data_IF_889579768873
#
_entry.id   IF_889579768873
#
_cell.length_a   1.000
_cell.length_b   1.000
_cell.length_c   1.000
_cell.angle_alpha   90.00
_cell.angle_beta   90.00
_cell.angle_gamma   90.00
#
_symmetry.space_group_name_H-M   'P 1'
#
loop_
_entity.id
_entity.type
_entity.pdbx_description
1 polymer ?
#
# COMPACT_ATOMS: atom_id res chain seq x y z
N UNK A 1 -67.47 -48.00 14.92
CA UNK A 1 -66.14 -47.81 14.29
C UNK A 1 -65.61 -46.86 14.09
N UNK A 2 -65.09 -46.10 14.47
CA UNK A 2 -64.56 -44.35 14.52
C UNK A 2 -63.05 -44.89 13.21
N UNK A 3 -62.93 -44.35 12.09
CA UNK A 3 -61.47 -44.53 11.77
C UNK A 3 -61.00 -43.20 11.25
N UNK A 4 -59.91 -42.85 12.21
CA UNK A 4 -59.34 -41.42 12.42
C UNK A 4 -58.20 -41.44 11.07
N UNK A 5 -58.72 -40.41 10.14
CA UNK A 5 -57.61 -40.03 9.33
C UNK A 5 -56.41 -39.14 9.75
N UNK A 6 -55.34 -39.81 9.26
CA UNK A 6 -54.19 -39.19 10.15
C UNK A 6 -53.70 -38.50 9.03
N UNK A 7 -53.59 -37.02 8.66
CA UNK A 7 -52.90 -36.04 7.73
C UNK A 7 -51.57 -35.99 8.42
N UNK A 8 -50.22 -36.64 7.74
CA UNK A 8 -48.85 -35.99 8.09
C UNK A 8 -48.80 -34.84 7.32
N UNK A 9 -48.61 -33.65 8.41
CA UNK A 9 -48.14 -32.37 7.66
C UNK A 9 -46.66 -32.40 7.85
N UNK A 10 -45.78 -32.54 6.44
CA UNK A 10 -44.36 -32.31 6.43
C UNK A 10 -44.01 -31.07 6.60
N UNK A 11 -43.56 -30.60 7.71
CA UNK A 11 -42.49 -29.37 8.00
C UNK A 11 -41.40 -29.48 7.18
N UNK A 12 -41.61 -28.81 5.96
CA UNK A 12 -40.24 -28.53 5.20
C UNK A 12 -39.73 -27.22 5.72
N UNK A 13 -38.48 -27.80 6.85
CA UNK A 13 -37.52 -26.88 7.44
C UNK A 13 -36.62 -26.24 6.20
N UNK A 14 -36.87 -25.06 5.89
CA UNK A 14 -35.75 -24.04 4.74
C UNK A 14 -35.13 -24.22 5.45
N UNK A 15 -33.77 -24.84 5.37
CA UNK A 15 -32.61 -24.32 5.79
C UNK A 15 -31.85 -22.77 4.73
N UNK A 16 -31.84 -21.77 5.18
CA UNK A 16 -30.78 -20.92 4.69
C UNK A 16 -29.79 -21.07 4.43
N UNK A 17 -29.59 -21.36 3.22
CA UNK A 17 -28.27 -21.51 3.36
C UNK A 17 -27.41 -19.96 3.12
N UNK A 18 -26.78 -19.80 4.14
CA UNK A 18 -26.09 -18.69 4.66
C UNK A 18 -24.59 -18.90 2.73
N UNK A 19 -24.61 -17.49 2.31
CA UNK A 19 -24.14 -17.36 1.05
C UNK A 19 -22.61 -16.49 1.60
N UNK A 20 -21.36 -17.03 1.77
CA UNK A 20 -20.24 -16.35 2.27
C UNK A 20 -19.58 -15.65 0.46
N UNK A 21 -19.38 -14.65 0.38
CA UNK A 21 -19.24 -13.49 -0.44
C UNK A 21 -17.40 -13.12 -0.59
N UNK A 22 -16.77 -13.18 -1.34
CA UNK A 22 -15.23 -13.16 -1.53
C UNK A 22 -14.98 -11.84 -1.22
N UNK A 23 -14.20 -11.42 -0.49
CA UNK A 23 -13.63 -9.77 -0.19
C UNK A 23 -12.84 -9.37 -1.30
N UNK A 24 -13.54 -7.53 -1.77
CA UNK A 24 -12.71 -7.25 -2.42
C UNK A 24 -11.32 -7.02 -2.33
N UNK A 25 -10.40 -6.55 -3.48
CA UNK A 25 -9.17 -6.06 -3.09
C UNK A 25 -8.61 -4.94 -2.49
N UNK A 26 -9.77 -4.21 -1.72
CA UNK A 26 -9.66 -3.53 -0.42
C UNK A 26 -10.24 -3.90 0.85
N UNK A 27 -10.67 -4.97 0.54
CA UNK A 27 -11.49 -5.85 2.15
C UNK A 27 -10.61 -6.91 2.43
N UNK A 28 -10.53 -7.13 3.80
CA UNK A 28 -9.99 -8.11 4.33
C UNK A 28 -11.04 -9.49 4.90
N UNK A 29 -11.21 -10.20 4.96
CA UNK A 29 -11.63 -11.21 5.39
C UNK A 29 -11.56 -10.64 7.17
N UNK A 30 -11.83 -10.77 7.81
CA UNK A 30 -11.80 -9.93 9.03
C UNK A 30 -12.81 -10.59 10.26
N UNK A 31 -12.63 -10.82 11.59
CA UNK A 31 -13.63 -10.85 12.61
C UNK A 31 -14.49 -9.94 12.69
N UNK A 32 -15.65 -10.01 12.65
CA UNK A 32 -16.83 -8.76 12.93
C UNK A 32 -16.34 -7.86 14.10
N UNK A 33 -15.40 -8.31 15.19
CA UNK A 33 -15.24 -7.39 15.83
C UNK A 33 -14.35 -6.39 15.64
N UNK A 34 -13.44 -7.18 15.40
CA UNK A 34 -12.09 -6.21 14.61
C UNK A 34 -12.43 -5.08 13.38
N UNK A 35 -13.58 -5.12 13.03
CA UNK A 35 -14.09 -4.66 11.60
C UNK A 35 -14.24 -2.74 11.94
N UNK A 36 -13.66 -1.89 11.55
CA UNK A 36 -14.06 -0.48 11.40
C UNK A 36 -15.75 -0.14 11.27
N UNK A 37 -15.92 -0.81 10.31
CA UNK A 37 -17.65 -0.76 9.79
C UNK A 37 -18.29 -1.19 11.06
N UNK A 38 -18.35 -2.06 11.94
CA UNK A 38 -18.98 -2.49 13.21
C UNK A 38 -18.60 -1.84 14.72
N UNK A 39 -17.55 -1.66 14.61
CA UNK A 39 -16.90 -1.15 15.68
C UNK A 39 -18.00 -0.74 17.21
N UNK A 40 -19.03 -0.11 16.45
CA UNK A 40 -19.74 1.00 17.64
C UNK A 40 -20.46 -0.25 17.75
N UNK A 41 -20.98 -1.33 17.33
CA UNK A 41 -22.07 -2.71 18.05
C UNK A 41 -20.71 -3.61 18.46
N UNK A 42 -19.57 -3.58 18.46
CA UNK A 42 -18.73 -5.32 18.60
C UNK A 42 -18.79 -5.28 19.89
N UNK A 43 -19.17 -4.46 20.98
CA UNK A 43 -19.44 -4.78 22.60
C UNK A 43 -20.65 -4.92 22.99
N UNK A 44 -21.41 -5.61 21.82
CA UNK A 44 -23.02 -5.78 22.44
C UNK A 44 -23.21 -7.13 21.47
N UNK A 45 -23.86 -7.66 22.06
CA UNK A 45 -24.26 -9.06 21.48
C UNK A 45 -25.12 -8.82 20.18
N UNK A 46 -24.65 -9.72 18.92
CA UNK A 46 -25.25 -9.27 17.54
C UNK A 46 -26.52 -9.19 17.59
N UNK A 47 -27.63 -9.95 18.42
CA UNK A 47 -28.94 -10.13 18.49
C UNK A 47 -29.65 -8.64 18.78
N UNK A 48 -28.54 -7.74 19.34
CA UNK A 48 -29.06 -6.38 19.82
C UNK A 48 -28.75 -4.96 19.13
N UNK A 49 -28.06 -5.79 17.70
CA UNK A 49 -27.88 -5.10 17.15
C UNK A 49 -29.00 -4.08 16.15
N UNK A 50 -29.20 -2.50 15.68
CA UNK A 50 -30.01 -2.51 14.63
C UNK A 50 -30.12 -3.31 13.66
N UNK A 51 -31.20 -3.70 12.56
CA UNK A 51 -31.80 -4.70 12.38
C UNK A 51 -31.18 -4.83 10.89
N UNK A 52 -30.96 -3.15 10.34
CA UNK A 52 -30.19 -2.95 9.50
C UNK A 52 -28.76 -2.93 8.92
N UNK A 53 -28.18 -3.26 9.90
CA UNK A 53 -26.60 -3.42 10.44
C UNK A 53 -26.45 -4.78 10.67
N UNK A 54 -27.67 -5.34 11.45
CA UNK A 54 -27.63 -7.04 10.98
C UNK A 54 -27.43 -8.08 9.58
N UNK A 55 -28.84 -6.95 8.96
CA UNK A 55 -28.46 -7.24 7.24
C UNK A 55 -27.40 -7.10 7.01
N UNK A 56 -26.96 -5.85 7.22
CA UNK A 56 -25.52 -5.89 6.69
C UNK A 56 -24.21 -6.66 6.78
N UNK A 57 -24.51 -6.70 7.96
CA UNK A 57 -23.12 -8.18 8.71
C UNK A 57 -23.78 -9.48 8.07
N UNK A 58 -24.55 -10.15 7.56
CA UNK A 58 -25.05 -11.02 7.10
C UNK A 58 -24.76 -11.09 5.72
N UNK A 59 -25.06 -9.92 4.54
CA UNK A 59 -24.78 -10.01 2.89
C UNK A 59 -23.43 -9.85 3.11
N UNK A 60 -22.67 -9.72 3.98
CA UNK A 60 -21.05 -9.31 3.73
C UNK A 60 -19.78 -10.68 4.43
N UNK A 61 -20.79 -11.83 4.74
CA UNK A 61 -20.03 -12.41 5.45
C UNK A 61 -19.19 -13.38 4.74
N UNK A 62 -17.89 -13.70 4.64
CA UNK A 62 -16.84 -13.88 4.12
C UNK A 62 -15.66 -15.77 4.41
N UNK A 63 -16.16 -15.77 5.65
CA UNK A 63 -15.53 -17.58 5.69
C UNK A 63 -16.43 -17.89 7.05
N UNK A 64 -16.82 -19.21 7.50
CA UNK A 64 -17.60 -19.83 8.35
C UNK A 64 -16.30 -20.67 9.55
N UNK A 65 -15.53 -20.02 9.80
CA UNK A 65 -14.44 -20.23 10.82
C UNK A 65 -14.86 -20.96 12.21
N UNK A 66 -14.72 -22.22 13.00
CA UNK A 66 -15.15 -22.29 14.25
C UNK A 66 -13.74 -22.28 15.10
N UNK A 67 -13.55 -21.49 16.12
CA UNK A 67 -12.41 -21.54 17.05
C UNK A 67 -13.40 -22.20 18.46
N UNK A 68 -12.97 -23.05 19.09
CA UNK A 68 -13.13 -23.76 20.06
C UNK A 68 -14.95 -23.90 20.03
N UNK A 69 -15.33 -24.59 18.89
CA UNK A 69 -16.42 -24.82 18.92
C UNK A 69 -17.76 -23.92 18.77
N UNK A 70 -17.09 -22.25 18.97
CA UNK A 70 -18.07 -21.27 18.71
C UNK A 70 -17.38 -20.76 17.14
N UNK A 71 -18.46 -20.23 16.45
CA UNK A 71 -18.62 -19.49 15.42
C UNK A 71 -18.16 -18.42 14.82
N UNK A 72 -16.62 -18.11 14.99
CA UNK A 72 -16.18 -16.88 14.26
C UNK A 72 -16.73 -16.08 13.32
N UNK A 73 -17.77 -15.38 13.70
CA UNK A 73 -18.03 -14.37 12.57
C UNK A 73 -17.49 -13.56 11.74
N UNK A 74 -17.01 -14.13 10.84
CA UNK A 74 -16.14 -13.02 9.85
C UNK A 74 -16.88 -12.49 8.51
N UNK A 75 -16.41 -11.22 8.15
CA UNK A 75 -17.13 -10.03 7.42
C UNK A 75 -15.87 -9.82 6.52
N UNK A 76 -16.01 -9.13 5.11
CA UNK A 76 -15.36 -8.20 4.50
C UNK A 76 -15.60 -7.31 4.88
N UNK A 77 -14.55 -6.70 5.49
CA UNK A 77 -13.88 -5.53 6.25
C UNK A 77 -13.48 -4.43 5.39
N UNK A 78 -13.49 -3.32 5.21
CA UNK A 78 -12.80 -2.03 4.55
C UNK A 78 -11.23 -2.12 5.61
N UNK A 79 -10.08 -2.99 4.16
CA UNK A 79 -8.93 -3.09 5.30
C UNK A 79 -8.71 -1.36 6.31
N UNK A 80 -8.39 -1.42 6.98
CA UNK A 80 -7.87 -0.28 7.81
C UNK A 80 -6.77 0.12 6.67
N UNK A 81 -5.90 1.22 6.54
CA UNK A 81 -5.09 1.51 6.23
C UNK A 81 -3.34 1.05 6.45
N UNK A 82 -3.39 0.06 7.74
CA UNK A 82 -2.76 -0.33 8.10
C UNK A 82 -2.96 -2.38 8.78
N UNK A 83 -3.59 -2.96 8.12
CA UNK A 83 -4.09 -4.21 8.23
C UNK A 83 -3.20 -5.15 7.52
N UNK A 84 -1.79 -5.69 8.05
CA UNK A 84 -0.87 -6.98 7.83
C UNK A 84 -0.30 -7.26 6.59
N UNK A 85 -0.49 -5.87 5.09
CA UNK A 85 -0.19 -6.23 4.02
C UNK A 85 0.48 -4.86 3.36
N UNK A 86 1.76 -4.69 4.46
CA UNK A 86 2.29 -3.24 3.92
C UNK A 86 3.64 -3.67 3.93
N UNK A 87 4.41 -3.14 3.20
CA UNK A 87 6.51 -3.78 3.59
C UNK A 87 6.66 -5.06 3.70
N UNK A 88 5.85 -5.73 2.44
CA UNK A 88 6.34 -7.41 1.72
C UNK A 88 6.90 -7.04 0.86
N UNK A 89 8.34 -7.22 0.53
CA UNK A 89 9.46 -7.67 -0.21
C UNK A 89 8.89 -9.12 -0.70
N UNK A 90 9.04 -9.14 -2.33
CA UNK A 90 9.10 -10.58 -2.46
C UNK A 90 10.28 -10.47 -3.67
N UNK A 91 10.96 -11.42 -2.81
CA UNK A 91 12.45 -11.75 -3.03
C UNK A 91 13.38 -10.76 -2.67
N UNK A 92 14.28 -11.92 -1.25
CA UNK A 92 15.09 -11.49 -0.44
C UNK A 92 16.72 -11.97 -0.78
N UNK A 93 16.70 -12.88 -1.81
CA UNK A 93 17.78 -14.12 -1.34
C UNK A 93 19.47 -13.40 -2.10
N UNK A 94 19.93 -12.16 -2.35
CA UNK A 94 20.77 -11.34 -2.90
C UNK A 94 20.98 -10.20 -3.35
N UNK A 95 20.18 -9.18 -1.98
CA UNK A 95 20.84 -7.81 -2.59
C UNK A 95 22.05 -7.16 -2.47
N UNK A 96 22.55 -7.21 -3.54
CA UNK A 96 24.29 -6.53 -3.64
C UNK A 96 24.37 -5.17 -3.15
N UNK A 97 25.51 -4.68 -3.00
CA UNK A 97 25.78 -3.18 -2.70
C UNK A 97 26.39 -2.98 -4.03
N UNK A 98 26.07 -1.53 -4.60
CA UNK A 98 25.91 -0.62 -5.95
C UNK A 98 24.97 -1.20 -6.91
N UNK A 99 23.84 0.03 -6.74
CA UNK A 99 22.60 0.01 -8.10
C UNK A 99 22.33 -0.86 -8.84
N UNK A 100 21.82 -1.93 -8.32
CA UNK A 100 21.13 -3.44 -8.31
C UNK A 100 19.83 -3.22 -9.27
N UNK A 101 19.81 -3.94 -10.53
CA UNK A 101 18.40 -3.83 -11.22
C UNK A 101 17.24 -4.62 -9.90
N UNK A 102 16.60 -3.78 -10.03
CA UNK A 102 15.53 -4.88 -8.94
C UNK A 102 14.73 -5.86 -9.75
N UNK A 103 13.99 -7.09 -9.01
CA UNK A 103 13.22 -7.75 -9.55
C UNK A 103 11.45 -6.83 -9.82
N UNK A 104 11.43 -7.74 -10.12
CA UNK A 104 9.41 -6.94 -10.19
C UNK A 104 8.56 -6.79 -9.73
N UNK A 105 8.94 -7.55 -8.39
CA UNK A 105 7.72 -7.45 -7.23
C UNK A 105 8.89 -7.24 -6.38
N UNK A 106 9.86 -6.43 -6.42
CA UNK A 106 10.62 -6.72 -4.73
C UNK A 106 10.45 -5.09 -4.57
N UNK A 107 9.93 -4.07 -5.11
CA UNK A 107 9.44 -3.01 -4.29
C UNK A 107 8.31 -2.34 -4.80
N UNK A 108 6.71 -3.00 -4.37
CA UNK A 108 5.82 -3.18 -5.03
C UNK A 108 5.33 -1.86 -4.52
N UNK A 109 5.54 -1.06 -3.86
CA UNK A 109 5.29 0.68 -2.95
C UNK A 109 5.99 1.40 -4.14
N UNK A 110 6.93 1.08 -5.31
CA UNK A 110 7.57 2.25 -5.68
C UNK A 110 6.29 3.01 -6.88
N UNK A 111 6.44 4.42 -6.73
CA UNK A 111 5.73 5.44 -7.44
C UNK A 111 6.18 6.22 -8.11
N UNK A 112 5.58 6.60 -9.65
CA UNK A 112 6.27 7.39 -10.42
C UNK A 112 5.20 9.00 -10.72
N UNK A 113 5.60 9.83 -10.72
CA UNK A 113 5.04 11.09 -10.91
C UNK A 113 4.63 11.65 -12.02
N UNK A 114 3.52 12.06 -12.68
CA UNK A 114 3.66 12.42 -14.16
C UNK A 114 3.05 13.58 -14.01
N UNK A 115 3.39 14.88 -14.92
CA UNK A 115 3.18 16.13 -14.81
C UNK A 115 2.43 16.10 -16.36
N UNK A 116 2.16 17.16 -16.53
CA UNK A 116 0.92 17.82 -18.02
C UNK A 116 2.29 17.73 -18.94
N UNK A 117 3.51 18.15 -18.37
CA UNK A 117 4.39 18.12 -19.31
C UNK A 117 5.84 16.91 -19.97
N UNK A 118 6.00 16.08 -18.46
CA UNK A 118 6.67 15.57 -18.31
C UNK A 118 6.47 13.86 -17.93
N UNK A 119 7.16 13.23 -18.98
CA UNK A 119 6.77 11.50 -18.84
C UNK A 119 7.44 11.50 -17.62
N UNK A 120 8.13 11.74 -16.05
CA UNK A 120 8.53 11.48 -15.23
C UNK A 120 9.01 12.71 -14.56
N UNK A 121 8.69 12.72 -13.36
CA UNK A 121 9.15 14.02 -12.49
C UNK A 121 9.55 13.98 -11.23
N UNK A 122 9.05 13.00 -10.62
CA UNK A 122 9.49 12.59 -9.25
C UNK A 122 9.18 11.17 -8.88
N UNK A 123 10.25 10.57 -8.30
CA UNK A 123 9.23 9.59 -7.49
C UNK A 123 8.21 9.73 -5.94
N UNK A 124 7.57 8.50 -5.91
CA UNK A 124 6.79 8.53 -4.42
C UNK A 124 6.82 7.11 -4.02
N UNK A 125 5.83 6.89 -3.06
CA UNK A 125 5.36 5.72 -2.22
C UNK A 125 4.26 5.46 -1.66
N UNK A 126 3.25 4.51 -1.92
CA UNK A 126 2.37 4.18 -2.41
C UNK A 126 1.95 3.52 -0.64
N UNK A 127 1.46 4.50 0.19
CA UNK A 127 1.40 3.95 1.63
C UNK A 127 -0.41 3.56 1.95
N UNK A 128 -1.03 3.32 0.92
CA UNK A 128 -2.38 3.00 1.17
C UNK A 128 -2.80 2.63 -0.34
N UNK A 129 -3.62 1.83 -1.06
CA UNK A 129 -4.87 2.13 -1.80
C UNK A 129 -5.10 3.33 -2.66
N UNK A 130 -5.28 4.53 -2.04
CA UNK A 130 -5.58 5.64 -2.42
C UNK A 130 -4.46 6.62 -1.97
N UNK A 131 -3.44 6.63 -0.98
CA UNK A 131 -2.56 7.53 -1.06
C UNK A 131 -1.24 7.32 -1.34
N UNK A 132 -0.43 8.10 -2.29
CA UNK A 132 1.20 8.51 -1.54
C UNK A 132 1.09 8.92 -1.43
N UNK A 133 2.97 9.19 -1.17
CA UNK A 133 3.74 9.76 -0.35
C UNK A 133 4.71 9.97 -1.28
N UNK A 134 4.95 11.34 -1.09
CA UNK A 134 6.26 12.14 -2.29
C UNK A 134 6.38 13.46 -1.02
N UNK A 135 8.00 14.12 -1.59
CA UNK A 135 8.47 15.24 -1.04
C UNK A 135 7.40 16.87 -1.20
N UNK A 136 7.52 17.35 -0.60
CA UNK A 136 6.48 18.80 -1.16
C UNK A 136 7.36 19.05 -2.15
N UNK A 137 8.59 19.64 -2.74
CA UNK A 137 8.98 20.27 -3.73
C UNK A 137 8.91 19.75 -4.65
N UNK A 138 8.69 18.31 -4.97
CA UNK A 138 7.68 17.88 -6.16
C UNK A 138 6.62 18.41 -6.60
N UNK A 139 5.34 18.76 -5.54
CA UNK A 139 4.10 19.07 -5.82
C UNK A 139 4.53 20.72 -5.88
N UNK A 140 5.52 21.41 -6.29
CA UNK A 140 6.06 22.96 -5.69
C UNK A 140 4.73 23.97 -6.69
N UNK A 141 4.74 23.33 -8.42
CA UNK A 141 4.01 24.84 -8.89
C UNK A 141 2.89 24.17 -9.98
N UNK A 142 2.38 25.06 -10.43
CA UNK A 142 1.36 24.88 -11.25
C UNK A 142 1.48 24.26 -12.54
N UNK A 143 2.96 24.56 -13.27
CA UNK A 143 2.98 24.02 -14.67
C UNK A 143 4.03 22.48 -14.35
N UNK A 144 4.27 22.29 -12.88
CA UNK A 144 4.76 20.98 -12.57
C UNK A 144 3.78 20.17 -11.82
N UNK A 145 2.70 20.80 -11.70
CA UNK A 145 1.23 19.76 -11.37
C UNK A 145 1.36 18.24 -11.78
N UNK A 146 1.30 17.81 -10.80
CA UNK A 146 1.16 16.12 -10.55
C UNK A 146 0.37 16.01 -11.22
N UNK A 147 -0.62 15.36 -12.49
CA UNK A 147 -1.80 15.02 -12.29
C UNK A 147 -1.81 13.54 -12.53
N UNK A 148 -1.09 12.41 -12.67
CA UNK A 148 -1.15 11.12 -12.39
C UNK A 148 0.12 10.64 -11.73
N UNK A 149 -0.26 9.43 -11.64
CA UNK A 149 0.72 8.48 -10.64
C UNK A 149 0.79 7.11 -11.97
N UNK A 150 1.89 6.55 -11.56
CA UNK A 150 1.87 4.86 -12.32
C UNK A 150 2.33 4.42 -10.83
N UNK A 151 2.00 3.04 -10.57
CA UNK A 151 1.62 2.25 -9.46
C UNK A 151 2.05 0.89 -10.42
N UNK A 152 2.71 -0.11 -9.61
CA UNK A 152 3.62 -1.63 -10.42
C UNK A 152 3.85 -1.55 -11.73
N UNK A 153 5.29 -0.53 -11.63
CA UNK A 153 5.90 -0.45 -12.78
C UNK A 153 7.77 -0.88 -12.42
N UNK A 154 8.14 -1.54 -13.26
CA UNK A 154 9.66 -1.90 -13.18
C UNK A 154 10.35 -1.57 -14.51
N UNK A 155 9.68 -1.83 -15.64
CA UNK A 155 10.63 -1.36 -16.79
C UNK A 155 9.77 0.02 -17.49
N UNK A 156 10.15 1.01 -17.56
CA UNK A 156 9.02 2.18 -18.30
C UNK A 156 8.95 2.04 -19.47
N UNK A 157 10.01 0.92 -20.24
CA UNK A 157 10.11 0.47 -21.41
C UNK A 157 8.84 -0.34 -22.70
N UNK A 158 8.40 -0.46 -20.88
CA UNK A 158 7.77 -2.07 -21.02
C UNK A 158 6.52 -2.16 -20.60
N UNK A 159 5.41 -2.64 -21.78
CA UNK A 159 4.23 -2.62 -21.10
C UNK A 159 3.92 -3.64 -20.37
N UNK A 160 4.52 -5.47 -20.29
CA UNK A 160 4.53 -5.77 -19.56
C UNK A 160 5.72 -6.40 -18.57
N UNK A 161 6.23 -6.31 -17.40
CA UNK A 161 7.62 -6.67 -16.97
C UNK A 161 7.19 -8.36 -16.32
N UNK A 162 8.11 -8.98 -17.11
CA UNK A 162 8.47 -10.52 -16.19
C UNK A 162 9.94 -10.58 -15.91
N UNK A 163 9.90 -11.17 -14.67
CA UNK A 163 11.34 -12.12 -14.32
C UNK A 163 11.44 -13.33 -14.99
N UNK A 164 12.02 -13.38 -15.70
CA UNK A 164 12.80 -14.61 -16.38
C UNK A 164 13.92 -15.34 -16.25
N UNK A 165 13.87 -16.32 -15.68
CA UNK A 165 14.81 -17.19 -15.02
C UNK A 165 14.64 -18.18 -15.98
N UNK A 166 15.49 -19.99 -15.48
CA UNK A 166 15.09 -20.49 -16.26
C UNK A 166 13.80 -21.64 -16.36
N UNK A 167 13.00 -20.61 -16.08
CA UNK A 167 11.51 -21.44 -16.10
C UNK A 167 10.66 -20.58 -16.66
N UNK A 168 9.06 -21.08 -16.17
CA UNK A 168 8.25 -20.08 -17.07
C UNK A 168 8.11 -18.76 -16.03
N UNK A 169 8.27 -17.55 -17.48
CA UNK A 169 8.15 -16.32 -17.15
C UNK A 169 7.63 -16.13 -15.58
N UNK A 170 7.59 -15.02 -14.73
CA UNK A 170 6.77 -14.52 -13.86
C UNK A 170 6.32 -13.20 -13.88
N UNK A 171 5.66 -12.88 -14.43
CA UNK A 171 4.90 -11.77 -15.08
C UNK A 171 4.06 -10.62 -14.22
N UNK A 172 4.16 -9.54 -14.11
CA UNK A 172 3.27 -8.60 -13.37
C UNK A 172 2.23 -8.71 -14.31
N UNK A 173 0.99 -7.76 -14.15
CA UNK A 173 0.03 -7.13 -14.44
C UNK A 173 0.78 -5.89 -15.55
N UNK A 174 0.03 -5.47 -16.18
CA UNK A 174 0.40 -3.96 -16.47
C UNK A 174 -0.03 -2.78 -15.97
N UNK A 175 0.93 -1.80 -15.62
CA UNK A 175 0.58 -0.68 -14.55
C UNK A 175 -0.39 0.18 -14.62
N UNK A 176 -0.47 0.50 -13.75
CA UNK A 176 -1.65 1.39 -13.66
C UNK A 176 -1.41 3.05 -13.28
N UNK A 177 -1.80 3.79 -14.25
CA UNK A 177 -1.81 4.74 -14.39
C UNK A 177 -3.24 5.48 -14.10
N UNK A 178 -3.13 6.48 -12.68
CA UNK A 178 -4.54 6.79 -11.84
C UNK A 178 -4.21 8.51 -11.59
N UNK A 179 -4.92 9.12 -11.67
CA UNK A 179 -5.10 10.41 -11.82
C UNK A 179 -5.03 10.88 -10.28
N UNK A 180 -4.50 11.80 -9.88
CA UNK A 180 -4.37 12.36 -8.66
C UNK A 180 -5.61 13.50 -8.66
N UNK A 181 -6.87 13.22 -7.48
CA UNK A 181 -7.84 13.81 -7.05
C UNK A 181 -7.13 15.29 -6.02
N UNK A 182 -6.46 14.84 -5.14
CA UNK A 182 -6.14 16.17 -4.58
C UNK A 182 -4.49 15.74 -4.25
N UNK A 183 -3.83 16.80 -4.09
CA UNK A 183 -2.58 17.22 -3.24
C UNK A 183 -2.64 18.01 -2.23
N UNK A 184 -1.94 17.23 -1.05
CA UNK A 184 -1.76 17.59 -0.01
C UNK A 184 -0.39 18.03 0.73
N UNK A 185 -0.05 19.17 0.68
CA UNK A 185 1.04 19.29 0.91
C UNK A 185 1.49 19.87 2.23
N UNK A 186 2.24 19.35 2.91
CA UNK A 186 2.62 19.85 4.15
C UNK A 186 2.76 21.38 4.71
N UNK A 187 1.83 21.92 5.59
CA UNK A 187 1.44 23.43 6.04
C UNK A 187 2.95 24.04 5.92
N UNK A 188 3.46 23.80 6.90
CA UNK A 188 4.81 24.19 6.95
C UNK A 188 6.28 24.08 6.35
N UNK A 189 5.62 23.61 5.03
CA UNK A 189 6.95 23.21 4.11
C UNK A 189 7.27 24.74 3.15
N UNK A 190 8.52 24.75 3.36
CA UNK A 190 9.39 25.42 2.86
C UNK A 190 10.50 25.42 1.96
N UNK A 191 10.41 25.64 0.54
CA UNK A 191 11.54 25.90 -0.41
C UNK A 191 12.79 25.90 0.05
N UNK A 192 12.90 27.16 0.39
CA UNK A 192 13.96 27.89 0.82
C UNK A 192 14.83 27.13 2.23
N UNK A 193 14.17 26.52 3.11
CA UNK A 193 14.74 26.54 4.46
C UNK A 193 14.74 24.48 4.16
N UNK A 194 14.75 23.63 3.10
CA UNK A 194 14.00 22.53 3.13
C UNK A 194 13.55 21.93 4.06
N UNK A 195 12.56 22.62 5.20
CA UNK A 195 11.75 22.52 5.86
C UNK A 195 10.46 21.63 5.61
N UNK A 196 10.33 20.55 6.18
CA UNK A 196 8.77 19.34 6.08
C UNK A 196 8.76 19.50 4.95
N UNK A 197 9.44 18.84 3.77
CA UNK A 197 9.54 18.19 2.75
C UNK A 197 8.79 17.13 2.70
N UNK A 198 7.97 16.97 2.52
CA UNK A 198 6.89 15.90 2.74
C UNK A 198 5.19 16.44 2.05
N UNK A 199 4.32 15.47 1.13
CA UNK A 199 3.49 15.52 0.79
C UNK A 199 2.88 14.54 0.47
N UNK A 200 1.38 14.53 0.73
CA UNK A 200 0.52 13.49 0.02
C UNK A 200 -0.36 13.45 -1.00
N UNK A 201 -0.41 12.84 -1.58
CA UNK A 201 -1.41 12.76 -3.35
C UNK A 201 -2.39 11.94 -2.86
N UNK A 202 -4.01 12.16 -2.91
CA UNK A 202 -4.58 11.06 -2.95
C UNK A 202 -5.16 10.74 -4.23
N UNK A 203 -5.46 9.60 -4.53
CA UNK A 203 -5.80 9.33 -6.23
C UNK A 203 -7.34 9.57 -6.00
N UNK A 204 -7.88 9.21 -7.43
CA UNK A 204 -9.30 9.21 -7.83
C UNK A 204 -10.14 8.53 -7.43
N UNK A 205 -9.33 6.93 -7.86
CA UNK A 205 -9.81 5.90 -7.67
C UNK A 205 -8.21 5.52 -6.62
N UNK A 206 -8.87 4.06 -5.68
CA UNK A 206 -7.77 3.42 -5.13
C UNK A 206 -7.35 2.49 -6.36
N UNK A 207 -5.60 2.03 -6.21
CA UNK A 207 -5.42 1.30 -6.80
C UNK A 207 -5.48 -0.46 -6.49
N UNK A 208 -5.52 -1.08 -7.35
CA UNK A 208 -5.63 -2.35 -7.14
C UNK A 208 -4.04 -3.37 -6.88
N UNK A 209 -4.46 -3.82 -5.20
CA UNK A 209 -3.77 -4.18 -5.03
C UNK A 209 -3.37 -5.16 -5.15
N UNK A 210 -2.17 -5.76 -5.31
CA UNK A 210 -1.45 -7.41 -5.95
C UNK A 210 0.14 -7.49 -5.83
N UNK A 211 0.45 -8.55 -6.13
CA UNK A 211 2.06 -8.95 -5.99
C UNK A 211 2.70 -7.63 -6.21
N UNK A 212 2.75 -6.48 -7.65
CA UNK A 212 3.42 -5.76 -8.40
C UNK A 212 2.98 -4.30 -7.29
N UNK A 213 2.14 -4.43 -6.32
CA UNK A 213 1.08 -3.12 -5.99
C UNK A 213 0.73 -3.71 -4.82
N UNK A 214 2.01 -2.79 -3.68
CA UNK A 214 1.41 -3.49 -2.21
C UNK A 214 2.05 -1.45 -1.36
N UNK A 215 1.70 -1.49 -0.67
CA UNK A 215 2.02 -0.37 0.12
C UNK A 215 3.04 -0.33 1.43
N UNK A 216 3.73 0.55 1.39
CA UNK A 216 4.96 0.09 2.17
C UNK A 216 4.75 0.59 3.79
N UNK A 217 4.84 0.18 4.86
CA UNK A 217 4.20 0.35 6.49
C UNK A 217 5.05 1.70 6.56
N UNK A 218 3.89 2.69 6.95
CA UNK A 218 4.73 3.34 8.07
C UNK A 218 5.05 3.48 9.47
N UNK A 219 5.92 4.38 9.81
CA UNK A 219 6.47 4.35 11.04
C UNK A 219 5.77 4.32 12.08
N UNK A 220 4.96 3.66 13.23
CA UNK A 220 3.70 4.25 13.88
C UNK A 220 4.87 5.41 15.21
N UNK A 221 5.90 5.89 14.98
CA UNK A 221 6.42 6.89 15.81
C UNK A 221 7.05 6.19 17.48
N UNK A 222 6.55 4.99 17.87
CA UNK A 222 7.17 4.34 18.93
C UNK A 222 8.46 4.74 18.77
N UNK A 223 8.90 4.54 20.22
CA UNK A 223 10.65 4.92 20.44
C UNK A 223 10.96 4.09 20.23
N UNK A 224 10.95 2.54 20.25
CA UNK A 224 11.59 1.66 19.56
C UNK A 224 11.34 1.41 18.03
N UNK A 225 10.58 2.27 17.63
CA UNK A 225 11.25 2.21 16.36
C UNK A 225 12.16 2.81 15.73
N UNK A 226 12.41 3.95 16.35
CA UNK A 226 13.06 5.49 16.65
C UNK A 226 14.86 4.66 16.75
N UNK A 227 14.49 3.98 17.67
CA UNK A 227 16.17 2.85 18.13
C UNK A 227 16.77 2.32 17.11
N UNK A 228 15.73 1.58 16.38
CA UNK A 228 16.33 0.88 14.96
C UNK A 228 17.71 1.30 14.23
N UNK A 229 18.89 0.89 14.54
CA UNK A 229 19.93 1.60 13.66
C UNK A 229 19.93 0.47 13.02
N UNK A 230 19.52 0.48 11.94
CA UNK A 230 19.96 -0.40 10.58
C UNK A 230 21.35 -0.67 10.48
N UNK A 231 22.28 -1.78 10.52
CA UNK A 231 23.38 -1.94 9.52
C UNK A 231 23.28 -0.64 8.32
N UNK A 232 22.34 -0.98 7.40
CA UNK A 232 22.24 -0.36 6.18
C UNK A 232 20.34 0.36 5.53
N UNK A 233 20.74 1.43 4.90
CA UNK A 233 19.22 1.54 4.61
C UNK A 233 19.39 0.89 2.69
N UNK A 234 18.07 0.79 2.04
CA UNK A 234 17.41 0.54 1.45
C UNK A 234 17.56 1.87 0.11
N UNK A 235 17.76 2.39 -1.01
CA UNK A 235 17.18 3.53 -1.68
C UNK A 235 16.90 2.70 -3.01
N UNK A 236 15.60 2.95 -3.55
CA UNK A 236 15.19 2.42 -4.58
C UNK A 236 15.09 3.68 -5.35
N UNK A 237 14.82 3.33 -6.81
CA UNK A 237 14.29 4.89 -7.72
C UNK A 237 14.64 4.10 -9.20
N UNK A 238 14.40 5.08 -10.10
CA UNK A 238 14.36 5.23 -11.56
C UNK A 238 15.45 6.47 -11.39
N UNK A 239 15.95 7.05 -10.76
CA UNK A 239 16.89 8.27 -10.59
C UNK A 239 18.46 8.08 -11.32
N UNK A 240 18.76 9.04 -11.29
CA UNK A 240 20.40 9.54 -11.61
C UNK A 240 21.24 8.68 -10.84
N UNK A 241 22.47 7.74 -11.62
CA UNK A 241 23.26 7.17 -11.18
C UNK A 241 24.62 8.37 -11.22
N UNK A 242 25.38 8.35 -10.09
CA UNK A 242 26.82 9.32 -10.02
C UNK A 242 27.15 9.45 -11.20
N UNK A 243 27.03 8.87 -12.37
CA UNK A 243 26.95 9.37 -13.49
C UNK A 243 26.30 10.17 -14.50
N UNK A 244 25.24 10.72 -13.92
CA UNK A 244 23.93 11.77 -14.35
C UNK A 244 22.62 10.86 -15.54
N UNK A 245 23.11 9.92 -15.60
CA UNK A 245 22.10 8.81 -16.94
C UNK A 245 21.12 8.28 -15.82
N UNK A 246 19.67 8.28 -16.33
CA UNK A 246 18.35 7.85 -15.64
C UNK A 246 18.49 6.43 -16.14
N UNK A 247 17.94 5.42 -15.29
CA UNK A 247 17.50 4.50 -15.41
C UNK A 247 15.88 3.94 -16.04
N UNK A 248 15.87 3.29 -17.54
CA UNK A 248 14.79 2.28 -17.61
C UNK A 248 14.06 1.44 -16.28
N UNK A 249 15.03 0.67 -16.04
CA UNK A 249 14.86 0.05 -14.99
C UNK A 249 14.51 0.19 -13.55
N UNK A 250 13.86 -0.27 -12.59
CA UNK A 250 13.68 0.49 -11.52
C UNK A 250 15.41 -0.35 -10.53
N UNK A 251 16.02 0.47 -10.00
CA UNK A 251 17.13 -0.22 -9.37
C UNK A 251 17.12 0.12 -7.39
N UNK A 252 17.98 -0.39 -6.97
CA UNK A 252 18.25 0.14 -5.52
C UNK A 252 19.52 0.06 -5.37
N UNK A 253 20.08 0.32 -4.05
CA UNK A 253 20.95 0.56 -3.31
C UNK A 253 21.19 0.58 -1.68
N UNK A 254 22.03 -0.38 -0.93
CA UNK A 254 22.34 -0.20 0.09
C UNK A 254 23.27 0.69 0.68
N UNK A 255 22.74 1.77 1.52
CA UNK A 255 23.42 2.53 2.18
C UNK A 255 23.41 3.00 3.65
N UNK A 256 24.91 2.90 3.89
CA UNK A 256 24.88 3.02 5.71
C UNK A 256 24.12 4.25 5.99
N UNK A 257 23.46 4.11 7.21
CA UNK A 257 22.75 5.18 8.04
C UNK A 257 24.26 6.33 8.26
N UNK A 258 23.18 7.59 8.42
CA UNK A 258 24.40 8.49 8.98
C UNK A 258 23.86 9.36 9.43
N UNK A 259 24.31 9.36 11.24
CA UNK A 259 23.98 10.18 12.02
C UNK A 259 23.77 11.53 11.63
N UNK A 260 23.08 12.55 12.50
CA UNK A 260 22.61 13.91 11.80
C UNK A 260 23.69 14.99 12.03
N UNK A 261 24.47 14.26 13.48
CA UNK A 261 26.50 15.04 13.41
C UNK A 261 26.91 14.52 12.07
N UNK A 262 27.25 13.56 12.04
CA UNK A 262 28.03 13.87 10.74
C UNK A 262 27.77 14.17 9.32
N UNK A 263 26.45 13.89 9.15
CA UNK A 263 25.43 14.81 7.97
C UNK A 263 25.70 16.06 8.26
N UNK A 264 25.58 16.98 9.21
CA UNK A 264 25.48 18.49 9.45
C UNK A 264 26.95 18.47 9.37
N UNK A 265 27.84 18.08 9.45
CA UNK A 265 29.46 18.07 9.09
C UNK A 265 29.29 18.11 7.88
N UNK A 266 29.66 17.36 7.42
CA UNK A 266 29.38 17.14 5.43
C UNK A 266 28.74 17.79 4.46
N UNK A 267 27.45 18.63 4.80
CA UNK A 267 27.05 19.47 4.14
C UNK A 267 27.61 20.92 4.78
N UNK A 268 28.15 21.01 5.56
CA UNK A 268 28.73 22.53 6.16
C UNK A 268 30.14 22.14 5.33
N UNK A 269 30.69 21.11 4.97
CA UNK A 269 32.17 20.98 4.05
C UNK A 269 31.56 21.04 2.92
N UNK A 270 30.73 20.96 2.08
CA UNK A 270 30.14 20.74 0.49
C UNK A 270 30.01 22.49 0.52
N UNK A 271 29.23 23.19 1.31
CA UNK A 271 29.06 24.46 1.24
C UNK A 271 30.00 25.75 1.61
N UNK A 272 31.18 25.07 1.84
CA UNK A 272 32.87 25.54 2.42
C UNK A 272 33.28 25.08 0.66
N UNK A 273 33.15 24.26 0.13
CA UNK A 273 34.00 23.83 -1.01
C UNK A 273 33.18 23.96 -2.32
N UNK A 274 32.10 24.67 -2.30
CA UNK A 274 31.15 25.32 -3.20
C UNK A 274 30.87 26.94 -3.30
N UNK A 275 31.77 27.17 -2.70
CA UNK A 275 32.02 28.74 -2.13
C UNK A 275 33.70 29.43 -2.30
N UNK A 276 34.03 28.45 -3.14
CA UNK A 276 35.82 28.56 -4.10
C UNK A 276 35.59 28.56 -5.56
N UNK A 277 34.67 29.75 -5.97
CA UNK A 277 34.39 30.03 -7.01
C UNK A 277 34.16 31.38 -7.58
#
# INVERSE_FOLDING_TARGET
>A
MRFLVLLSIVVKLVASQISYKSCTYNEICASIQDCPTYQSYSSLPFRNWPQDVQKLAKSNLCNNEMINRTPVLSVCCPSPLNSRRCGIQIDDDRIVAKGTVANVFEFPWMVLLYSRTERFVCGGTLVSARYVLTAGHCVNSEESKIISVRVGENDINQPIDCNVDDGEPDCAPAPQDINVEQIIRHPGHSDRSKKNDIALLRLERPAVLGRSVIPICLPNGSPEQRIVDPSFLVVSGWGLTENGTSFDVLRYARVPPVSLEDCGIKLRGLDATLRLD
#
